data_IF_972214655850
#
_entry.id   IF_972214655850
#
_cell.length_a   1.000
_cell.length_b   1.000
_cell.length_c   1.000
_cell.angle_alpha   90.00
_cell.angle_beta   90.00
_cell.angle_gamma   90.00
#
_symmetry.space_group_name_H-M   'P 1'
#
loop_
_entity.id
_entity.type
_entity.pdbx_description
1 polymer ?
#
# COMPACT_ATOMS: atom_id res chain seq x y z
N UNK A 1 11.28 -10.00 -11.37
CA UNK A 1 11.15 -11.33 -10.23
C UNK A 1 10.64 -11.60 -10.11
N UNK A 2 11.04 -12.97 -9.08
CA UNK A 2 9.86 -13.72 -7.98
C UNK A 2 9.60 -12.79 -7.03
N UNK A 3 8.67 -13.32 -6.03
CA UNK A 3 8.41 -12.26 -4.74
C UNK A 3 9.99 -12.45 -3.80
N UNK A 4 10.09 -13.55 -3.62
CA UNK A 4 11.48 -13.69 -2.80
C UNK A 4 12.94 -12.76 -3.06
N UNK A 5 12.83 -13.31 -4.51
CA UNK A 5 13.99 -12.66 -4.92
C UNK A 5 14.25 -10.98 -5.10
N UNK A 6 12.75 -10.37 -5.33
CA UNK A 6 12.68 -8.72 -4.84
C UNK A 6 12.62 -8.98 -3.31
N UNK A 7 12.13 -8.99 -2.43
CA UNK A 7 12.14 -9.16 -0.96
C UNK A 7 13.91 -9.17 -0.49
N UNK A 8 14.68 -10.14 -0.89
CA UNK A 8 16.01 -10.12 -1.05
C UNK A 8 16.85 -8.82 -1.12
N UNK A 9 16.53 -8.02 -2.49
CA UNK A 9 16.66 -6.95 -3.09
C UNK A 9 16.58 -5.76 -2.34
N UNK A 10 15.70 -5.65 -1.47
CA UNK A 10 14.71 -4.72 -0.79
C UNK A 10 15.53 -4.86 1.04
N UNK A 11 15.77 -5.78 1.11
CA UNK A 11 16.67 -6.07 2.89
C UNK A 11 17.89 -5.70 1.85
N UNK A 12 18.40 -6.27 1.41
CA UNK A 12 20.51 -6.02 1.20
C UNK A 12 20.28 -4.28 0.59
N UNK A 13 19.29 -3.57 0.10
CA UNK A 13 19.55 -1.75 0.35
C UNK A 13 19.14 -1.40 1.61
N UNK A 14 18.72 -2.20 3.19
CA UNK A 14 18.59 -1.75 3.83
C UNK A 14 17.47 -1.14 4.18
N UNK A 15 16.63 -1.32 3.53
CA UNK A 15 14.96 -1.01 3.86
C UNK A 15 14.81 -1.46 5.40
N UNK A 16 13.44 -0.98 5.64
CA UNK A 16 13.06 -1.34 6.71
C UNK A 16 11.53 -1.65 6.92
N UNK A 17 10.61 -1.13 6.03
CA UNK A 17 9.55 -1.78 5.75
C UNK A 17 9.71 -2.35 4.44
N UNK A 18 8.48 -3.04 3.90
CA UNK A 18 8.46 -3.84 2.95
C UNK A 18 6.70 -3.78 2.35
N UNK A 19 6.48 -3.87 1.25
CA UNK A 19 5.14 -4.30 1.14
C UNK A 19 4.85 -5.35 -0.12
N UNK A 20 4.40 -6.72 0.44
CA UNK A 20 4.30 -7.71 -0.58
C UNK A 20 2.79 -7.41 -1.44
N UNK A 21 3.12 -7.73 -2.60
CA UNK A 21 1.74 -6.73 -3.50
C UNK A 21 1.40 -7.99 -4.50
N UNK A 22 0.53 -8.20 -4.85
CA UNK A 22 -0.05 -9.08 -5.44
C UNK A 22 -1.34 -8.55 -6.47
N UNK A 23 -1.15 -8.17 -8.02
CA UNK A 23 -2.35 -7.44 -8.76
C UNK A 23 -3.59 -7.98 -8.92
N UNK A 24 -3.20 -9.18 -8.95
CA UNK A 24 -4.74 -10.18 -9.27
C UNK A 24 -4.80 -11.41 -8.36
N UNK A 25 -6.57 -11.72 -7.84
CA UNK A 25 -6.60 -12.54 -7.47
C UNK A 25 -6.50 -13.88 -7.31
N UNK A 26 -6.23 -14.45 -9.05
CA UNK A 26 -5.67 -15.61 -9.09
C UNK A 26 -4.39 -15.78 -9.15
N UNK A 27 -3.67 -14.93 -9.50
CA UNK A 27 -2.12 -14.84 -9.16
C UNK A 27 -1.43 -15.25 -7.41
N UNK A 28 -2.57 -14.32 -6.89
CA UNK A 28 -2.41 -14.44 -5.05
C UNK A 28 -2.80 -16.26 -4.26
N UNK A 29 -4.18 -16.61 -5.25
CA UNK A 29 -4.45 -17.87 -4.91
C UNK A 29 -4.16 -19.01 -5.33
N UNK A 30 -3.25 -19.11 -6.34
CA UNK A 30 -2.85 -20.19 -6.73
C UNK A 30 -1.23 -20.02 -7.97
N UNK A 31 -0.87 -19.01 -7.75
CA UNK A 31 1.20 -18.95 -7.77
C UNK A 31 1.89 -19.47 -6.94
N UNK A 32 1.10 -20.10 -5.70
CA UNK A 32 2.42 -20.50 -5.10
C UNK A 32 3.83 -19.61 -4.18
N UNK A 33 3.48 -18.14 -5.07
CA UNK A 33 4.54 -16.99 -4.70
C UNK A 33 4.09 -16.60 -3.17
N UNK A 34 3.29 -16.68 -2.72
CA UNK A 34 3.39 -16.33 -1.05
C UNK A 34 3.71 -17.06 -0.32
N UNK A 35 3.55 -18.89 -0.55
CA UNK A 35 3.86 -19.87 -0.01
C UNK A 35 5.09 -20.15 0.21
N UNK A 36 6.09 -19.67 -0.92
CA UNK A 36 7.64 -19.71 -0.67
C UNK A 36 8.46 -18.25 0.13
N UNK A 37 7.51 -17.80 0.44
CA UNK A 37 8.33 -16.61 1.97
C UNK A 37 8.50 -17.50 2.74
N UNK A 38 9.50 -17.79 3.38
CA UNK A 38 9.88 -18.23 4.54
C UNK A 38 10.12 -16.81 5.76
N UNK A 39 10.11 -17.19 6.80
CA UNK A 39 10.20 -16.22 8.10
C UNK A 39 11.44 -15.56 7.93
N UNK A 40 12.65 -16.45 7.66
CA UNK A 40 14.10 -15.62 7.50
C UNK A 40 14.18 -14.51 6.11
N UNK A 41 13.03 -14.99 5.19
CA UNK A 41 13.50 -13.69 4.19
C UNK A 41 12.82 -12.62 4.43
N UNK A 42 11.57 -12.51 5.59
CA UNK A 42 11.25 -10.96 6.22
C UNK A 42 11.67 -10.73 8.18
N UNK A 43 12.67 -11.60 8.48
CA UNK A 43 13.65 -10.88 9.28
C UNK A 43 14.33 -10.13 8.41
N UNK A 44 14.14 -8.87 9.94
CA UNK A 44 15.01 -7.37 9.64
C UNK A 44 14.08 -6.38 8.89
N UNK A 45 13.14 -6.50 8.61
CA UNK A 45 11.79 -5.69 8.57
C UNK A 45 11.54 -5.07 9.57
N UNK A 46 11.23 -4.06 9.86
CA UNK A 46 10.78 -3.63 10.85
C UNK A 46 9.35 -3.34 10.92
N UNK A 47 8.60 -3.47 9.48
CA UNK A 47 7.72 -3.36 9.07
C UNK A 47 7.28 -4.27 8.05
N UNK A 48 6.04 -4.77 8.00
CA UNK A 48 5.51 -5.60 6.65
C UNK A 48 4.01 -5.60 6.29
N UNK A 49 3.86 -5.08 5.40
CA UNK A 49 2.31 -5.14 5.08
C UNK A 49 2.37 -5.90 3.65
N UNK A 50 1.03 -6.39 3.10
CA UNK A 50 0.39 -6.78 2.37
C UNK A 50 -0.75 -5.88 1.27
N UNK A 51 -0.04 -5.52 0.19
CA UNK A 51 -1.31 -5.61 -0.33
C UNK A 51 -2.11 -6.68 -1.10
N UNK A 52 -3.22 -6.24 -0.85
CA UNK A 52 -4.19 -7.11 -1.48
C UNK A 52 -4.63 -6.86 -2.78
N UNK A 53 -4.78 -7.86 -3.27
CA UNK A 53 -4.91 -8.29 -4.72
C UNK A 53 -6.13 -7.68 -5.20
N UNK A 54 -6.22 -6.65 -6.39
CA UNK A 54 -7.69 -6.55 -7.42
C UNK A 54 -8.55 -7.48 -7.25
N UNK A 55 -9.51 -7.20 -6.48
CA UNK A 55 -11.06 -8.54 -6.42
C UNK A 55 -11.79 -7.27 -6.10
N UNK A 56 -13.22 -7.70 -6.43
CA UNK A 56 -14.70 -7.15 -6.09
C UNK A 56 -14.43 -7.79 -5.19
N UNK A 57 -14.70 -7.08 -3.70
CA UNK A 57 -14.64 -7.96 -2.20
C UNK A 57 -16.06 -7.74 -1.49
N UNK A 58 -16.85 -9.02 -1.80
CA UNK A 58 -17.91 -9.17 -1.37
C UNK A 58 -18.34 -10.47 -0.23
N UNK A 59 -19.40 -10.95 0.02
CA UNK A 59 -20.03 -11.58 1.12
C UNK A 59 -20.03 -12.95 0.12
N UNK A 60 -18.62 -13.84 -0.03
CA UNK A 60 -18.68 -14.55 -1.29
C UNK A 60 -17.38 -15.70 -0.74
N UNK A 61 -17.40 -16.91 -1.27
CA UNK A 61 -16.31 -17.88 -1.45
C UNK A 61 -15.14 -17.55 -1.56
N UNK A 62 -15.21 -16.68 -2.58
CA UNK A 62 -13.41 -16.04 -3.02
C UNK A 62 -12.64 -15.13 -1.67
N UNK A 63 -13.86 -14.36 -1.56
CA UNK A 63 -13.38 -13.34 -0.45
C UNK A 63 -12.59 -13.96 0.56
N UNK A 64 -13.50 -14.99 1.13
CA UNK A 64 -13.10 -15.94 2.41
C UNK A 64 -11.95 -16.64 2.16
N UNK A 65 -12.09 -17.26 0.64
CA UNK A 65 -10.46 -17.54 0.59
C UNK A 65 -9.13 -16.86 0.35
N UNK A 66 -9.17 -15.41 0.04
CA UNK A 66 -8.29 -14.51 -0.11
C UNK A 66 -7.94 -14.34 1.36
N UNK A 67 -9.00 -13.96 2.56
CA UNK A 67 -8.65 -13.15 3.59
C UNK A 67 -8.16 -14.67 4.41
N UNK A 68 -8.25 -16.04 4.33
CA UNK A 68 -8.16 -17.20 4.98
C UNK A 68 -6.82 -17.00 4.32
N UNK A 69 -6.19 -16.81 3.26
CA UNK A 69 -5.02 -16.96 2.78
C UNK A 69 -4.00 -16.04 3.68
N UNK A 70 -3.98 -14.75 3.72
CA UNK A 70 -3.86 -13.70 4.53
C UNK A 70 -3.61 -14.05 5.85
N UNK A 71 -4.90 -14.44 6.24
CA UNK A 71 -5.02 -14.97 8.12
C UNK A 71 -3.43 -15.57 8.12
N UNK A 72 -3.69 -16.92 7.32
CA UNK A 72 -2.23 -17.88 7.67
C UNK A 72 -1.30 -17.07 7.22
N UNK A 73 -1.14 -16.85 6.52
CA UNK A 73 0.59 -16.14 6.09
C UNK A 73 0.92 -15.70 7.33
N UNK A 74 0.08 -14.78 7.71
CA UNK A 74 -0.25 -13.91 8.75
C UNK A 74 0.51 -14.40 10.21
N UNK A 75 -0.07 -15.66 10.49
CA UNK A 75 -0.05 -16.11 11.67
C UNK A 75 1.21 -17.26 11.56
N UNK A 76 1.69 -17.69 10.45
CA UNK A 76 2.36 -18.97 10.37
C UNK A 76 4.10 -18.23 10.04
N UNK A 77 4.20 -17.18 9.00
CA UNK A 77 5.09 -16.66 8.43
C UNK A 77 5.72 -15.27 9.02
N UNK A 78 4.84 -14.08 9.08
CA UNK A 78 5.22 -13.02 9.87
C UNK A 78 3.44 -11.95 9.95
N UNK A 79 3.39 -11.57 10.97
CA UNK A 79 2.68 -10.70 11.63
C UNK A 79 2.68 -9.43 10.65
N UNK A 80 1.47 -9.81 10.05
CA UNK A 80 1.54 -8.55 8.82
C UNK A 80 0.57 -7.09 10.06
N UNK A 81 1.70 -5.83 9.72
CA UNK A 81 1.08 -5.22 10.71
C UNK A 81 0.73 -4.36 9.67
N UNK A 82 0.17 -4.63 8.57
CA UNK A 82 -1.37 -3.86 7.93
C UNK A 82 -1.75 -4.84 6.68
N UNK A 83 -2.86 -4.79 6.59
CA UNK A 83 -3.30 -5.19 4.83
C UNK A 83 -4.07 -3.96 4.00
N UNK A 84 -3.55 -3.88 3.08
CA UNK A 84 -3.74 -2.74 2.44
C UNK A 84 -5.22 -3.11 1.05
N UNK A 85 -6.43 -2.13 1.52
CA UNK A 85 -7.35 -2.90 0.26
C UNK A 85 -7.88 -1.40 -0.41
N UNK A 86 -7.93 -1.59 -1.48
CA UNK A 86 -8.83 -0.35 -2.82
C UNK A 86 -10.52 -0.20 -2.04
N UNK A 87 -11.14 0.62 -1.34
CA UNK A 87 -12.30 0.75 -1.17
C UNK A 87 -12.75 0.33 -1.96
N UNK A 88 -12.86 1.44 -3.49
CA UNK A 88 -13.85 0.96 -4.30
C UNK A 88 -13.81 -0.15 -5.22
N UNK A 89 -13.42 -1.15 -4.48
CA UNK A 89 -13.56 -2.74 -5.16
C UNK A 89 -14.50 -3.74 -3.88
N UNK A 90 -14.76 -2.15 -2.94
CA UNK A 90 -15.23 -3.33 -1.90
C UNK A 90 -16.64 -3.27 -1.48
N UNK A 91 -17.74 -3.93 -1.48
CA UNK A 91 -19.27 -3.50 -1.80
C UNK A 91 -20.16 -3.53 -0.58
N UNK A 92 -19.26 -4.49 0.58
CA UNK A 92 -19.99 -4.65 1.93
C UNK A 92 -18.96 -4.38 3.18
N UNK A 93 -18.22 -3.82 3.74
CA UNK A 93 -17.34 -3.53 4.59
C UNK A 93 -17.54 -4.20 5.73
N UNK A 94 -18.98 -4.77 5.61
CA UNK A 94 -19.23 -5.72 6.71
C UNK A 94 -18.26 -6.90 7.08
N UNK A 95 -17.73 -7.30 6.16
CA UNK A 95 -16.62 -8.91 5.64
C UNK A 95 -16.03 -8.57 6.75
N UNK A 96 -15.31 -7.31 6.77
CA UNK A 96 -13.71 -7.27 7.82
C UNK A 96 -14.15 -7.15 9.11
N UNK A 97 -15.65 -7.36 9.43
CA UNK A 97 -15.60 -7.57 10.96
C UNK A 97 -15.11 -8.43 11.91
N UNK A 98 -14.74 -9.75 11.18
CA UNK A 98 -14.20 -11.04 11.86
C UNK A 98 -12.88 -11.17 11.38
N UNK A 99 -12.39 -10.56 10.52
CA UNK A 99 -10.93 -11.00 10.27
C UNK A 99 -9.72 -10.54 11.45
N UNK A 100 -8.67 -11.37 11.32
CA UNK A 100 -8.06 -11.17 12.62
C UNK A 100 -6.30 -10.04 12.35
N UNK A 101 -6.69 -9.34 11.23
CA UNK A 101 -5.23 -8.71 10.39
C UNK A 101 -5.88 -7.19 10.70
N UNK A 102 -4.66 -6.65 10.68
CA UNK A 102 -4.99 -4.86 10.34
C UNK A 102 -5.60 -4.50 9.14
N UNK A 103 -6.52 -3.52 8.99
CA UNK A 103 -6.89 -3.14 7.52
C UNK A 103 -6.41 -1.50 7.43
N UNK A 104 -5.85 -1.21 6.01
CA UNK A 104 -6.04 -0.23 5.63
C UNK A 104 -6.65 0.30 4.24
N UNK A 105 -7.07 0.91 4.04
CA UNK A 105 -7.68 1.70 2.55
C UNK A 105 -7.05 3.04 1.94
N UNK A 106 -6.99 2.47 1.03
CA UNK A 106 -6.03 3.30 0.19
C UNK A 106 -7.20 4.39 -0.45
N UNK A 107 -6.65 5.87 -0.60
CA UNK A 107 -7.24 6.81 -1.58
C UNK A 107 -6.78 6.69 -2.53
N UNK A 108 -8.31 7.00 -3.47
CA UNK A 108 -8.30 6.38 -5.54
C UNK A 108 -7.86 7.62 -5.95
N UNK A 109 -7.34 7.26 -6.95
CA UNK A 109 -7.49 8.31 -8.09
C UNK A 109 -8.37 8.69 -9.14
N UNK A 110 -8.52 9.39 -10.15
CA UNK A 110 -9.44 9.61 -11.17
C UNK A 110 -9.73 8.82 -11.76
N UNK A 111 -9.28 7.96 -11.94
CA UNK A 111 -9.29 6.35 -12.80
C UNK A 111 -10.23 5.30 -12.42
N UNK A 112 -11.06 5.88 -10.97
CA UNK A 112 -11.64 5.00 -10.54
C UNK A 112 -13.31 6.08 -9.63
N UNK A 113 -14.22 5.33 -9.95
CA UNK A 113 -15.70 5.95 -9.60
C UNK A 113 -15.79 6.92 -8.22
N UNK A 114 -14.96 6.18 -7.41
CA UNK A 114 -15.53 6.64 -5.27
C UNK A 114 -13.79 6.69 -5.05
N UNK A 115 -13.86 7.17 -4.06
CA UNK A 115 -12.84 7.06 -3.14
C UNK A 115 -11.45 8.10 -3.24
N UNK A 116 -12.14 9.00 -3.72
CA UNK A 116 -11.11 10.12 -4.03
C UNK A 116 -10.75 11.23 -3.15
N UNK A 117 -11.67 11.90 -2.51
CA UNK A 117 -11.66 13.02 -1.63
C UNK A 117 -11.61 12.82 0.08
N UNK A 118 -11.59 13.57 0.56
CA UNK A 118 -11.04 13.53 1.83
C UNK A 118 -12.68 12.76 2.70
N UNK A 119 -13.55 13.23 2.17
CA UNK A 119 -15.27 12.56 2.27
C UNK A 119 -15.32 11.58 2.38
N UNK A 120 -15.48 11.26 1.02
CA UNK A 120 -15.16 9.51 0.45
C UNK A 120 -14.29 8.41 1.51
N UNK A 121 -13.03 8.98 1.80
CA UNK A 121 -12.71 8.06 2.65
C UNK A 121 -12.69 8.29 4.33
N UNK A 122 -13.03 9.38 4.28
CA UNK A 122 -14.11 9.50 5.90
C UNK A 122 -15.18 8.55 6.24
N UNK A 123 -16.14 8.62 4.92
CA UNK A 123 -17.41 7.78 5.20
C UNK A 123 -16.55 5.81 5.26
N UNK A 124 -15.82 5.82 4.75
CA UNK A 124 -15.24 4.74 4.29
C UNK A 124 -14.73 4.18 5.89
N UNK A 125 -14.06 4.98 6.45
CA UNK A 125 -13.00 4.70 8.03
C UNK A 125 -13.74 5.05 9.08
N UNK A 126 -15.43 5.74 8.82
CA UNK A 126 -16.29 5.34 9.33
C UNK A 126 -17.00 4.28 9.77
N UNK A 127 -17.21 2.84 8.71
CA UNK A 127 -18.05 1.74 8.68
C UNK A 127 -17.23 1.06 9.90
N UNK A 128 -16.13 0.89 10.42
CA UNK A 128 -15.08 0.34 11.77
C UNK A 128 -13.93 1.45 11.88
N UNK A 129 -14.36 1.46 13.55
CA UNK A 129 -12.74 2.06 14.47
C UNK A 129 -11.83 1.50 14.23
N UNK A 130 -11.28 0.08 13.82
CA UNK A 130 -10.39 -0.06 13.58
C UNK A 130 -9.72 0.32 11.88
N UNK A 131 -10.42 0.66 11.15
CA UNK A 131 -9.93 0.67 9.55
C UNK A 131 -8.89 1.91 10.17
N UNK A 132 -7.64 2.04 8.93
CA UNK A 132 -7.18 2.97 8.36
C UNK A 132 -7.10 3.34 7.22
N UNK A 133 -6.13 4.38 7.50
CA UNK A 133 -5.67 5.51 5.84
C UNK A 133 -4.41 4.68 5.08
N UNK A 134 -4.14 4.70 4.02
CA UNK A 134 -3.06 4.29 3.74
C UNK A 134 -3.11 5.67 2.57
N UNK A 135 -2.23 7.31 2.81
CA UNK A 135 -2.08 8.12 1.96
C UNK A 135 -1.34 7.75 0.89
N UNK A 136 -1.87 7.69 -0.75
CA UNK A 136 -0.97 7.61 -1.55
C UNK A 136 -1.03 9.00 -1.84
N UNK A 137 0.13 9.42 -2.10
CA UNK A 137 0.45 10.72 -2.36
C UNK A 137 0.34 10.95 -4.27
N UNK A 138 0.77 9.94 -4.59
CA UNK A 138 0.54 9.96 -6.34
C UNK A 138 -0.74 9.73 -6.41
N UNK A 139 -1.40 9.21 -6.08
CA UNK A 139 -2.91 9.16 -6.19
C UNK A 139 -3.34 10.66 -6.22
N UNK A 140 -3.18 11.31 -5.11
CA UNK A 140 -3.83 12.84 -4.79
C UNK A 140 -2.96 13.66 -5.52
N UNK A 141 -1.75 13.85 -5.85
CA UNK A 141 -0.90 14.17 -7.28
C UNK A 141 -1.96 14.06 -8.10
N UNK A 142 -2.05 12.90 -8.66
CA UNK A 142 -3.08 12.72 -9.98
C UNK A 142 -4.43 13.21 -9.75
N UNK A 143 -5.02 13.58 -8.60
CA UNK A 143 -6.57 14.50 -8.46
C UNK A 143 -6.14 16.06 -8.11
N UNK A 144 -5.13 16.06 -7.50
CA UNK A 144 -4.81 17.55 -7.43
C UNK A 144 -3.21 17.88 -7.71
N UNK A 145 -2.80 18.19 -8.64
CA UNK A 145 -1.12 18.59 -8.92
C UNK A 145 -0.72 19.73 -7.67
N UNK A 146 -1.61 20.68 -7.61
CA UNK A 146 -1.48 22.12 -6.60
C UNK A 146 -1.26 20.59 -4.68
N UNK A 147 -0.73 19.97 -4.36
CA UNK A 147 -1.23 18.95 -3.38
C UNK A 147 -1.64 19.89 -2.44
N UNK A 148 -2.84 20.57 -2.51
CA UNK A 148 -4.36 21.12 -1.38
C UNK A 148 -4.67 19.76 -0.98
N UNK A 149 -5.22 19.12 -1.28
CA UNK A 149 -5.88 18.23 -1.34
C UNK A 149 -4.70 16.73 -0.51
N UNK A 150 -3.45 17.19 -0.29
CA UNK A 150 -2.53 15.98 0.60
C UNK A 150 -2.84 16.87 2.26
N UNK A 151 -2.59 18.27 1.72
CA UNK A 151 -2.60 18.79 2.94
C UNK A 151 -4.13 18.87 4.21
N UNK A 152 -5.25 18.63 3.16
CA UNK A 152 -6.79 18.53 3.32
C UNK A 152 -6.77 17.06 3.96
N UNK A 153 -6.38 15.92 3.62
CA UNK A 153 -5.91 14.96 4.00
C UNK A 153 -5.15 14.89 5.50
N UNK A 154 -3.91 15.67 5.93
CA UNK A 154 -3.16 15.43 6.90
C UNK A 154 -4.03 16.12 7.97
N UNK A 155 -4.88 17.45 7.75
CA UNK A 155 -5.53 17.95 8.75
C UNK A 155 -6.50 17.45 8.96
N UNK A 156 -7.83 16.32 8.22
CA UNK A 156 -9.11 15.59 8.81
C UNK A 156 -8.64 14.51 9.34
N UNK A 157 -7.82 13.55 8.34
CA UNK A 157 -7.66 11.92 8.85
C UNK A 157 -5.86 11.90 9.38
N UNK A 158 -4.96 12.68 9.46
CA UNK A 158 -3.42 12.61 9.92
C UNK A 158 -3.53 11.68 11.01
N UNK A 159 -4.59 11.40 11.90
CA UNK A 159 -4.29 10.54 12.82
C UNK A 159 -4.69 9.02 12.55
N UNK A 160 -5.35 8.82 11.45
CA UNK A 160 -5.94 7.46 10.67
C UNK A 160 -5.02 7.09 9.73
N UNK A 161 -3.61 7.87 8.97
CA UNK A 161 -3.01 7.73 8.27
C UNK A 161 -1.80 6.34 8.96
N UNK A 162 -2.13 5.27 8.73
CA UNK A 162 -0.68 4.34 8.83
C UNK A 162 0.53 3.72 8.18
N UNK A 163 0.17 4.59 6.84
CA UNK A 163 1.33 4.36 6.02
C UNK A 163 1.07 4.88 4.90
N UNK A 164 2.01 5.65 4.05
CA UNK A 164 2.14 6.04 2.61
C UNK A 164 2.83 5.32 1.66
N UNK A 165 2.07 5.80 0.61
CA UNK A 165 2.27 4.97 -0.82
C UNK A 165 2.91 6.27 -1.39
N UNK A 166 3.84 5.87 -2.23
CA UNK A 166 4.54 6.73 -2.76
C UNK A 166 5.34 6.16 -4.24
N UNK A 167 5.37 7.19 -5.46
CA UNK A 167 5.74 7.23 -6.66
C UNK A 167 5.48 8.21 -7.25
N UNK A 168 6.02 8.69 -8.66
CA UNK A 168 5.91 9.78 -9.73
C UNK A 168 4.81 9.03 -10.32
N UNK A 169 4.68 10.37 -11.11
CA UNK A 169 3.48 9.63 -12.37
C UNK A 169 3.55 10.46 -14.13
N UNK A 170 3.71 9.81 -14.48
CA UNK A 170 4.02 9.93 -16.07
C UNK A 170 2.54 9.00 -16.82
N UNK A 171 2.82 7.94 -16.52
CA UNK A 171 1.99 7.16 -17.10
C UNK A 171 1.13 6.03 -15.94
N UNK A 172 1.77 5.38 -14.86
CA UNK A 172 1.11 4.55 -13.84
C UNK A 172 1.89 5.39 -12.41
N UNK A 173 3.10 4.53 -11.83
CA UNK A 173 3.79 4.57 -10.97
C UNK A 173 5.35 4.89 -11.38
N UNK A 174 5.21 5.71 -12.08
CA UNK A 174 6.39 6.73 -12.55
C UNK A 174 7.75 6.45 -11.42
N UNK A 175 9.06 6.08 -11.71
CA UNK A 175 10.19 6.55 -10.75
C UNK A 175 10.44 7.95 -10.78
N UNK A 176 10.50 8.53 -9.25
CA UNK A 176 10.40 9.95 -8.88
C UNK A 176 11.99 10.53 -9.55
N UNK A 177 13.10 9.58 -9.57
CA UNK A 177 14.23 10.01 -9.72
C UNK A 177 14.06 10.41 -11.90
N UNK A 178 12.92 9.68 -12.29
CA UNK A 178 12.78 10.26 -14.07
C UNK A 178 11.96 11.75 -13.88
N UNK A 179 10.55 11.48 -13.17
CA UNK A 179 9.25 11.99 -13.04
C UNK A 179 9.60 13.65 -12.62
N UNK A 180 11.09 13.89 -11.36
CA UNK A 180 11.19 15.06 -11.00
C UNK A 180 10.01 15.47 -10.22
N UNK A 181 9.38 15.11 -9.92
CA UNK A 181 8.12 15.40 -9.16
C UNK A 181 8.13 15.54 -7.63
N UNK A 182 9.09 16.52 -7.64
CA UNK A 182 9.01 16.95 -5.40
C UNK A 182 8.24 17.02 -4.89
N UNK A 183 7.24 17.71 -5.75
CA UNK A 183 5.94 18.22 -4.63
C UNK A 183 5.23 17.16 -4.21
N UNK A 184 5.47 15.61 -4.81
CA UNK A 184 5.04 14.76 -4.47
C UNK A 184 5.26 14.43 -3.16
N UNK A 185 7.11 14.37 -3.13
CA UNK A 185 7.68 13.86 -1.83
C UNK A 185 7.87 15.06 -0.86
N UNK A 186 7.94 16.50 -1.03
CA UNK A 186 7.54 17.15 -0.57
C UNK A 186 6.05 17.43 0.44
N UNK A 187 4.87 16.64 -0.30
CA UNK A 187 3.42 16.53 0.30
C UNK A 187 3.91 15.72 1.88
N UNK A 188 4.57 15.05 2.03
CA UNK A 188 4.35 14.26 2.82
C UNK A 188 5.08 14.87 4.12
N UNK A 189 3.98 14.63 5.08
CA UNK A 189 4.14 15.58 6.69
C UNK A 189 4.48 14.77 7.69
N UNK A 190 3.94 13.42 7.84
CA UNK A 190 4.78 12.42 8.41
C UNK A 190 5.54 11.24 8.61
N UNK A 191 6.84 11.96 8.59
CA UNK A 191 8.08 10.89 8.48
C UNK A 191 8.11 9.61 9.84
N UNK A 192 7.01 9.71 10.87
CA UNK A 192 6.69 8.12 11.62
C UNK A 192 6.36 7.63 11.50
N UNK A 193 5.52 7.15 10.33
CA UNK A 193 4.38 6.22 9.62
C UNK A 193 5.41 5.54 8.52
N UNK A 194 5.23 4.29 8.11
CA UNK A 194 6.31 3.78 6.91
C UNK A 194 5.66 4.52 5.64
N UNK A 195 6.72 4.54 4.49
CA UNK A 195 6.88 5.10 3.46
C UNK A 195 6.60 3.62 2.44
N UNK A 196 6.13 2.82 1.70
CA UNK A 196 6.24 2.16 0.44
C UNK A 196 6.38 2.86 -0.75
N UNK A 197 7.16 2.74 -1.21
CA UNK A 197 7.40 3.17 -2.49
C UNK A 197 7.05 2.14 -3.29
N UNK A 198 6.12 2.85 -4.43
CA UNK A 198 5.58 1.63 -5.44
C UNK A 198 5.67 1.97 -6.98
N UNK A 199 6.91 3.19 -7.26
CA UNK A 199 7.90 3.09 -8.15
C UNK A 199 7.71 1.94 -9.22
N UNK A 200 7.10 1.83 -10.21
CA UNK A 200 7.74 0.56 -11.24
C UNK A 200 8.80 0.66 -11.78
N UNK A 201 9.89 -0.20 -11.01
CA UNK A 201 11.89 0.30 -11.48
C UNK A 201 12.25 -0.94 -11.94
N UNK A 202 13.46 -0.64 -13.31
CA UNK A 202 13.97 -1.84 -13.24
C UNK A 202 15.12 -2.26 -12.09
N UNK A 203 15.27 -3.38 -11.59
CA UNK A 203 15.89 -3.96 -10.37
C UNK A 203 17.24 -3.27 -10.45
N UNK A 204 18.01 -2.89 -11.31
CA UNK A 204 19.02 -2.07 -11.06
C UNK A 204 18.64 -0.55 -10.71
N UNK A 205 17.63 -0.25 -10.88
CA UNK A 205 17.39 1.33 -10.63
C UNK A 205 16.95 1.12 -9.25
N UNK A 206 16.48 0.20 -8.82
CA UNK A 206 15.71 0.79 -6.98
C UNK A 206 16.47 1.21 -6.30
N UNK A 207 17.58 1.20 -6.65
CA UNK A 207 18.64 1.76 -5.70
C UNK A 207 18.29 3.46 -5.75
N UNK A 208 18.52 3.68 -7.04
CA UNK A 208 18.73 5.23 -7.34
C UNK A 208 17.47 5.76 -7.24
N UNK A 209 16.29 5.19 -7.12
CA UNK A 209 14.93 5.78 -6.40
C UNK A 209 14.78 6.05 -5.46
N UNK A 210 15.48 4.50 -5.01
CA UNK A 210 15.49 4.73 -3.22
C UNK A 210 16.36 6.51 -2.21
N UNK A 211 17.31 6.28 -3.49
CA UNK A 211 18.52 7.19 -2.83
C UNK A 211 17.68 8.32 -3.26
N UNK A 212 17.35 8.79 -4.61
CA UNK A 212 16.77 9.76 -4.67
C UNK A 212 15.28 10.66 -3.92
N UNK A 213 14.28 9.75 -3.41
CA UNK A 213 13.54 9.97 -2.35
C UNK A 213 14.36 10.68 -1.03
N UNK A 214 15.14 9.65 -0.82
CA UNK A 214 15.72 9.74 0.74
C UNK A 214 16.51 11.10 0.71
N UNK A 215 16.63 11.58 -0.52
CA UNK A 215 18.02 13.04 -1.06
C UNK A 215 16.78 14.27 -0.57
N UNK A 216 15.31 14.26 -0.75
CA UNK A 216 14.82 14.59 -1.01
C UNK A 216 13.39 14.89 -0.38
N UNK A 217 13.53 13.84 0.92
CA UNK A 217 12.26 13.56 1.79
C UNK A 217 12.82 14.56 3.16
N UNK A 218 11.91 15.30 3.84
CA UNK A 218 12.70 16.35 5.08
C UNK A 218 12.85 17.67 5.48
#
# INVERSE_FOLDING_TARGET
AETKEAISIIKNLGCKAIEIGFVKADKFLNSGQLERIEKSDLEGFDYVSLHAPGFDYNNDKETINIFEKISNFSREIRRLDLVVFHPDTVNDFSIFDNVDFKIGFENMDHRKGSCRTVEDIELVLSQNSRFKLILDVNHVWINDPTMKLAQYFYKKLGDKIAQIHLSGFKELHDPLFETKQLEIIKAIQNLDVPIIIESVVAQETIKKERDYILDNIG
#
